data_IF_319716743236
#
_entry.id   IF_319716743236
#
_cell.length_a   1.000
_cell.length_b   1.000
_cell.length_c   1.000
_cell.angle_alpha   90.00
_cell.angle_beta   90.00
_cell.angle_gamma   90.00
#
_symmetry.space_group_name_H-M   'P 1'
#
loop_
_entity.id
_entity.type
_entity.pdbx_description
1 polymer ?
#
# COMPACT_ATOMS: atom_id res chain seq x y z
N UNK A 1 39.49 -0.61 -69.11
CA UNK A 1 38.71 -2.04 -68.73
C UNK A 1 38.33 -2.00 -67.71
N UNK A 2 36.17 -2.09 -68.54
CA UNK A 2 34.84 -2.36 -67.51
C UNK A 2 34.81 -3.36 -67.13
N UNK A 3 34.92 -3.73 -66.01
CA UNK A 3 33.79 -5.10 -65.35
C UNK A 3 32.74 -4.11 -64.30
N UNK A 4 31.36 -4.29 -64.98
CA UNK A 4 30.26 -4.27 -64.80
C UNK A 4 29.91 -5.46 -63.87
N UNK A 5 29.83 -5.65 -62.38
CA UNK A 5 28.52 -6.77 -61.56
C UNK A 5 27.24 -5.77 -61.12
N UNK A 6 26.23 -6.26 -62.23
CA UNK A 6 24.91 -6.61 -61.70
C UNK A 6 24.26 -7.32 -60.43
N UNK A 7 24.17 -6.32 -59.39
CA UNK A 7 23.31 -7.01 -58.41
C UNK A 7 21.94 -7.10 -58.37
N UNK A 8 20.98 -7.75 -59.22
CA UNK A 8 19.66 -7.79 -58.32
C UNK A 8 19.67 -7.53 -57.76
N UNK A 9 18.04 -6.58 -57.21
CA UNK A 9 17.66 -6.02 -55.79
C UNK A 9 16.44 -6.73 -56.36
N UNK A 10 16.28 -8.39 -55.28
CA UNK A 10 14.82 -8.51 -55.35
C UNK A 10 13.74 -7.92 -54.35
N UNK A 11 12.77 -7.64 -54.67
CA UNK A 11 11.55 -7.23 -54.39
C UNK A 11 11.09 -7.19 -52.73
N UNK A 12 11.17 -6.12 -52.15
CA UNK A 12 10.92 -6.49 -50.43
C UNK A 12 9.69 -6.86 -49.91
N UNK A 13 8.37 -6.47 -50.88
CA UNK A 13 7.18 -6.44 -51.28
C UNK A 13 6.77 -8.07 -50.83
N UNK A 14 7.18 -8.82 -51.57
CA UNK A 14 6.80 -10.03 -51.23
C UNK A 14 7.04 -10.90 -49.49
N UNK A 15 8.62 -10.55 -49.20
CA UNK A 15 8.81 -11.10 -47.71
C UNK A 15 8.08 -10.29 -46.69
N UNK A 16 7.31 -8.99 -47.07
CA UNK A 16 6.39 -8.71 -46.12
C UNK A 16 4.56 -9.33 -46.49
N UNK A 17 4.47 -10.19 -46.84
CA UNK A 17 2.88 -10.47 -47.23
C UNK A 17 3.34 -11.54 -46.32
N UNK A 18 3.93 -12.71 -46.53
CA UNK A 18 4.09 -14.25 -45.94
C UNK A 18 4.37 -13.81 -44.53
N UNK A 19 4.53 -13.00 -43.79
CA UNK A 19 4.92 -12.64 -42.61
C UNK A 19 3.14 -12.16 -41.81
N UNK A 20 2.49 -11.86 -42.52
CA UNK A 20 0.97 -11.43 -41.94
C UNK A 20 0.10 -12.82 -41.93
N UNK A 21 0.50 -13.71 -42.76
CA UNK A 21 -0.04 -15.09 -42.82
C UNK A 21 -0.03 -15.97 -41.75
N UNK A 22 1.39 -16.06 -41.18
CA UNK A 22 1.54 -16.46 -39.92
C UNK A 22 0.62 -16.09 -38.95
N UNK A 23 -0.95 -16.41 -38.40
CA UNK A 23 -1.98 -16.31 -37.59
C UNK A 23 -1.30 -15.52 -36.38
N UNK A 24 -1.80 -14.53 -35.60
CA UNK A 24 -2.34 -14.21 -34.36
C UNK A 24 -3.04 -15.01 -34.32
N UNK A 25 -3.00 -15.94 -33.53
CA UNK A 25 -3.39 -16.92 -32.77
C UNK A 25 -3.74 -15.95 -31.54
N UNK A 26 -4.73 -15.63 -31.42
CA UNK A 26 -5.42 -14.86 -30.68
C UNK A 26 -5.88 -15.43 -29.37
N UNK A 27 -4.68 -15.98 -28.65
CA UNK A 27 -4.21 -16.49 -27.50
C UNK A 27 -5.48 -15.68 -26.46
N UNK A 28 -6.62 -16.97 -25.90
CA UNK A 28 -7.38 -16.24 -25.03
C UNK A 28 -6.21 -16.47 -24.06
N UNK A 29 -5.84 -14.67 -23.83
CA UNK A 29 -5.54 -14.42 -22.13
C UNK A 29 -6.91 -14.63 -21.34
N UNK A 30 -6.63 -15.75 -20.92
CA UNK A 30 -7.50 -15.73 -19.74
C UNK A 30 -7.21 -14.86 -18.55
N UNK A 31 -7.80 -13.63 -18.38
CA UNK A 31 -7.60 -12.40 -17.68
C UNK A 31 -7.50 -13.21 -16.30
N UNK A 32 -6.22 -12.74 -15.78
CA UNK A 32 -5.85 -13.33 -14.59
C UNK A 32 -6.55 -12.53 -13.50
N UNK A 33 -7.26 -12.97 -12.44
CA UNK A 33 -7.71 -11.93 -11.44
C UNK A 33 -6.40 -11.44 -10.83
N UNK A 34 -6.98 -9.86 -10.75
CA UNK A 34 -5.67 -9.48 -9.86
C UNK A 34 -5.46 -9.53 -8.76
N UNK A 35 -4.45 -9.32 -8.38
CA UNK A 35 -3.56 -9.80 -6.67
C UNK A 35 -3.19 -9.20 -6.00
N UNK A 36 -3.02 -8.92 -4.70
CA UNK A 36 -2.78 -7.82 -4.23
C UNK A 36 -1.59 -8.78 -3.07
N UNK A 37 -0.22 -8.69 -3.23
CA UNK A 37 0.70 -9.61 -2.37
C UNK A 37 0.81 -8.69 -0.96
N UNK A 38 0.62 -8.90 0.00
CA UNK A 38 0.56 -7.88 1.67
C UNK A 38 1.04 -8.83 2.90
N UNK A 39 1.02 -8.18 3.97
CA UNK A 39 1.10 -8.53 5.00
C UNK A 39 -0.12 -7.81 5.68
N UNK A 40 -0.70 -8.76 6.49
CA UNK A 40 -2.40 -7.90 6.97
C UNK A 40 -1.95 -7.26 7.87
N UNK A 41 -0.75 -6.80 8.56
CA UNK A 41 -0.46 -5.87 9.91
C UNK A 41 0.28 -4.96 9.13
N UNK A 42 0.78 -4.76 7.35
CA UNK A 42 1.53 -3.37 7.59
C UNK A 42 0.51 -2.28 6.99
N UNK A 43 0.86 -1.61 7.42
CA UNK A 43 0.22 0.06 7.28
C UNK A 43 0.30 0.03 5.62
N UNK A 44 1.46 0.06 5.08
CA UNK A 44 1.24 0.24 3.54
C UNK A 44 0.66 -0.03 2.82
N UNK A 45 -0.09 -1.88 2.96
CA UNK A 45 -0.72 -2.57 2.75
C UNK A 45 -2.19 -1.96 3.17
N UNK A 46 -2.81 -1.49 4.15
CA UNK A 46 -3.62 -0.86 4.36
C UNK A 46 -3.76 0.55 3.70
N UNK A 47 -2.90 1.00 3.45
CA UNK A 47 -3.05 1.74 2.17
C UNK A 47 -3.67 2.04 1.04
N UNK A 48 -3.33 0.78 0.35
CA UNK A 48 -3.75 0.76 -1.08
C UNK A 48 -5.09 -0.87 -0.79
N UNK A 49 -5.21 -1.16 0.19
CA UNK A 49 -6.27 -1.72 0.55
C UNK A 49 -7.78 -1.03 0.60
N UNK A 50 -7.50 0.39 1.37
CA UNK A 50 -8.43 1.47 1.13
C UNK A 50 -8.56 1.94 0.16
N UNK A 51 -8.13 2.02 -1.35
CA UNK A 51 -8.57 2.36 -2.29
C UNK A 51 -9.19 1.12 -3.28
N UNK A 52 -8.45 0.00 -2.77
CA UNK A 52 -9.09 -1.17 -3.47
C UNK A 52 -10.29 -1.51 -3.01
N UNK A 53 -10.97 -1.53 -2.13
CA UNK A 53 -12.21 -1.63 -1.55
C UNK A 53 -13.40 -0.66 -1.71
N UNK A 54 -12.60 0.74 -1.54
CA UNK A 54 -13.44 2.36 -2.08
C UNK A 54 -13.83 1.75 -3.55
N UNK A 55 -13.13 1.44 -4.29
CA UNK A 55 -13.53 0.92 -5.69
C UNK A 55 -14.44 -0.42 -6.02
N UNK A 56 -14.64 -1.10 -4.85
CA UNK A 56 -15.41 -2.44 -5.16
C UNK A 56 -14.94 -3.57 -5.94
N UNK A 57 -13.65 -3.13 -6.17
CA UNK A 57 -12.17 -4.13 -6.88
C UNK A 57 -12.30 -5.38 -6.19
N UNK A 58 -12.43 -6.18 -6.91
CA UNK A 58 -12.49 -7.69 -7.39
C UNK A 58 -11.02 -8.24 -7.33
N UNK A 59 -10.00 -8.28 -6.13
CA UNK A 59 -8.71 -8.43 -6.18
C UNK A 59 -8.43 -9.45 -4.83
N UNK A 60 -7.95 -10.46 -5.26
CA UNK A 60 -7.44 -11.58 -4.77
C UNK A 60 -6.24 -11.50 -3.43
N UNK A 61 -6.44 -11.02 -2.44
CA UNK A 61 -5.35 -10.62 -1.25
C UNK A 61 -4.48 -12.12 -0.79
N UNK A 62 -3.30 -12.06 -1.59
CA UNK A 62 -2.36 -12.79 -1.48
C UNK A 62 -1.53 -12.88 -0.01
N UNK A 63 -0.92 -13.36 0.95
CA UNK A 63 -0.58 -13.41 2.24
C UNK A 63 0.95 -13.59 2.16
N UNK A 64 1.85 -12.74 2.53
CA UNK A 64 3.01 -13.32 2.45
C UNK A 64 3.88 -13.15 3.55
N UNK A 65 4.47 -13.98 4.08
CA UNK A 65 5.46 -14.76 5.35
C UNK A 65 6.28 -13.78 5.51
N UNK A 66 6.25 -12.84 6.39
CA UNK A 66 7.51 -11.84 6.56
C UNK A 66 8.53 -12.85 7.13
N UNK A 67 8.54 -13.65 7.11
CA UNK A 67 10.10 -13.93 7.17
C UNK A 67 11.05 -14.71 5.81
N UNK A 68 9.77 -15.05 4.84
CA UNK A 68 10.11 -15.65 3.48
C UNK A 68 9.77 -14.47 2.55
N UNK A 69 9.85 -13.31 3.09
CA UNK A 69 9.36 -12.39 1.97
C UNK A 69 10.13 -12.14 0.74
N UNK A 70 11.32 -11.88 1.17
CA UNK A 70 12.38 -11.82 -0.53
C UNK A 70 12.18 -13.03 -0.86
N UNK A 71 11.95 -14.23 -0.66
CA UNK A 71 11.81 -15.31 -1.52
C UNK A 71 10.51 -15.40 -2.26
N UNK A 72 9.88 -14.94 -1.63
CA UNK A 72 8.13 -15.28 -2.09
C UNK A 72 7.78 -13.55 -3.05
N UNK A 73 8.96 -12.86 -3.12
CA UNK A 73 8.57 -11.72 -3.76
C UNK A 73 9.62 -11.44 -4.84
N UNK A 74 10.32 -12.46 -5.04
CA UNK A 74 11.98 -12.60 -6.08
C UNK A 74 10.70 -12.09 -7.75
N UNK A 75 9.86 -12.34 -7.54
CA UNK A 75 8.97 -12.10 -9.05
C UNK A 75 9.53 -10.83 -9.44
N UNK A 76 9.01 -9.96 -8.25
CA UNK A 76 8.49 -8.63 -8.53
C UNK A 76 10.37 -7.92 -8.65
N UNK A 77 11.01 -8.70 -8.71
CA UNK A 77 12.44 -8.06 -8.82
C UNK A 77 13.60 -8.02 -7.53
N UNK A 78 14.06 -6.70 -7.47
CA UNK A 78 14.66 -6.50 -6.63
C UNK A 78 14.35 -5.79 -5.34
N UNK A 79 12.77 -5.55 -5.31
CA UNK A 79 12.16 -4.86 -4.50
C UNK A 79 12.01 -5.48 -3.20
N UNK A 80 11.55 -7.00 -3.01
CA UNK A 80 11.46 -7.44 -2.07
C UNK A 80 10.72 -6.89 -0.36
N UNK A 81 9.24 -6.03 -0.93
CA UNK A 81 8.83 -5.47 -0.13
C UNK A 81 7.35 -5.44 -0.05
N UNK A 82 6.74 -5.31 0.46
CA UNK A 82 4.76 -5.68 0.06
C UNK A 82 4.73 -3.80 0.60
N UNK A 83 3.24 -3.33 -0.19
CA UNK A 83 2.45 -4.13 -0.87
C UNK A 83 2.94 -4.46 -2.53
N UNK A 84 2.83 -5.55 -3.01
CA UNK A 84 2.54 -5.56 -4.78
C UNK A 84 1.48 -5.77 -5.21
N UNK A 85 1.02 -5.18 -5.84
CA UNK A 85 0.27 -5.44 -7.21
C UNK A 85 -0.08 -6.10 -8.31
N UNK A 86 -0.54 -7.49 -8.70
CA UNK A 86 -0.35 -7.86 -10.23
C UNK A 86 -1.76 -7.56 -10.51
N UNK A 87 -1.68 -6.70 -11.61
CA UNK A 87 -2.72 -6.69 -12.64
C UNK A 87 -3.25 -7.89 -13.37
N UNK A 88 -4.59 -7.34 -14.32
CA UNK A 88 -5.00 -8.97 -14.72
C UNK A 88 -4.46 -8.96 -15.87
N UNK A 89 -2.74 -7.84 -16.52
CA UNK A 89 -2.11 -9.08 -17.87
C UNK A 89 -0.80 -9.37 -17.19
N UNK A 90 -0.97 -9.66 -15.43
CA UNK A 90 0.34 -9.83 -14.65
C UNK A 90 1.29 -9.05 -14.63
N UNK A 91 1.37 -7.91 -14.94
CA UNK A 91 2.69 -6.77 -14.57
C UNK A 91 2.10 -6.39 -13.04
N UNK A 92 3.13 -6.70 -12.62
CA UNK A 92 4.16 -6.26 -11.12
C UNK A 92 3.83 -4.97 -10.98
N UNK A 93 3.34 -4.17 -10.02
CA UNK A 93 3.37 -2.84 -9.58
C UNK A 93 3.68 -2.50 -7.85
N UNK A 94 4.70 -1.75 -7.78
CA UNK A 94 5.44 -1.67 -6.40
C UNK A 94 4.87 -0.29 -5.87
N UNK A 95 5.23 -0.19 -4.66
CA UNK A 95 5.15 0.80 -3.79
C UNK A 95 3.59 1.26 -3.61
N UNK A 96 3.81 1.46 -2.16
CA UNK A 96 2.00 2.00 -1.87
C UNK A 96 1.30 3.05 -1.83
N UNK A 97 2.00 4.16 -2.68
CA UNK A 97 1.97 5.64 -3.30
C UNK A 97 1.75 5.53 -4.56
N UNK A 98 2.52 5.05 -5.20
CA UNK A 98 2.39 5.07 -6.60
C UNK A 98 1.01 3.96 -7.25
N UNK A 99 0.87 3.02 -6.58
CA UNK A 99 0.35 1.79 -6.63
C UNK A 99 -1.72 2.69 -6.38
N UNK A 100 -1.68 3.61 -5.25
CA UNK A 100 -3.03 3.93 -4.96
C UNK A 100 -3.25 5.10 -6.34
N UNK A 101 -1.93 6.12 -6.79
CA UNK A 101 -2.40 6.38 -8.19
C UNK A 101 -3.10 5.46 -9.17
N UNK A 102 -1.89 4.22 -9.59
CA UNK A 102 -2.61 3.72 -10.40
C UNK A 102 -3.33 3.00 -10.49
N UNK A 103 -4.33 2.33 -9.24
CA UNK A 103 -5.51 2.00 -8.69
C UNK A 103 -6.77 3.44 -9.52
N UNK A 104 -6.28 4.36 -9.25
CA UNK A 104 -7.49 5.68 -9.43
C UNK A 104 -7.50 5.86 -10.67
N UNK A 105 -6.10 5.83 -11.47
CA UNK A 105 -6.26 6.30 -12.89
C UNK A 105 -6.83 5.06 -13.56
N UNK A 106 -6.59 3.69 -13.35
CA UNK A 106 -7.31 2.61 -14.23
C UNK A 106 -8.33 2.01 -13.94
N UNK A 107 -9.14 2.35 -12.72
CA UNK A 107 -10.56 2.25 -12.16
C UNK A 107 -11.12 3.07 -12.35
N UNK A 108 -10.92 4.36 -11.51
CA UNK A 108 -11.61 5.65 -11.38
C UNK A 108 -11.56 6.70 -11.71
N UNK A 109 -10.80 6.63 -12.77
CA UNK A 109 -10.37 7.84 -13.89
C UNK A 109 -10.32 9.08 -13.49
N UNK A 110 -9.04 8.63 -12.70
CA UNK A 110 -8.51 9.96 -11.66
C UNK A 110 -9.00 10.33 -10.66
N UNK A 111 -9.77 10.09 -10.02
CA UNK A 111 -10.80 11.18 -9.40
C UNK A 111 -10.42 11.19 -8.54
N UNK A 112 -9.46 10.68 -7.55
CA UNK A 112 -9.12 10.34 -6.41
C UNK A 112 -7.75 11.58 -6.28
N UNK A 113 -7.07 11.69 -7.44
CA UNK A 113 -5.84 12.73 -8.09
C UNK A 113 -6.37 13.89 -8.46
N UNK A 114 -6.88 15.09 -7.45
CA UNK A 114 -7.20 16.18 -8.12
C UNK A 114 -5.97 16.79 -8.50
N UNK A 115 -6.07 17.39 -10.17
CA UNK A 115 -5.09 17.82 -10.63
C UNK A 115 -4.88 19.41 -10.28
N UNK A 116 -5.97 19.99 -10.10
CA UNK A 116 -5.84 21.63 -9.40
C UNK A 116 -5.45 21.57 -8.18
N UNK A 117 -5.20 20.67 -7.34
CA UNK A 117 -4.52 20.90 -5.99
C UNK A 117 -3.62 19.65 -5.85
N UNK A 118 -2.91 19.37 -6.84
CA UNK A 118 -1.90 18.17 -7.04
C UNK A 118 -0.85 18.95 -6.18
N UNK A 119 -0.26 19.88 -5.70
CA UNK A 119 1.11 20.67 -5.32
C UNK A 119 0.39 20.23 -3.63
N UNK A 120 -0.36 20.58 -3.38
CA UNK A 120 -0.60 20.60 -1.91
C UNK A 120 -1.30 19.01 -1.81
N UNK A 121 -1.47 18.06 -2.89
CA UNK A 121 -1.51 16.57 -2.16
C UNK A 121 -0.64 16.66 -2.21
N UNK A 122 0.52 16.76 -3.16
CA UNK A 122 1.76 15.19 -2.97
C UNK A 122 2.62 16.06 -1.96
N UNK A 123 2.40 17.56 -0.92
CA UNK A 123 3.23 17.78 0.07
C UNK A 123 2.32 17.00 1.31
N UNK A 124 1.27 17.31 1.17
CA UNK A 124 0.17 15.88 2.13
C UNK A 124 0.17 14.52 2.36
N UNK A 125 0.70 13.85 1.17
CA UNK A 125 0.67 12.73 1.03
C UNK A 125 2.32 12.42 1.49
N UNK A 126 3.28 13.03 1.34
CA UNK A 126 4.51 13.26 2.11
C UNK A 126 4.78 13.32 3.08
N UNK A 127 3.72 14.20 3.53
CA UNK A 127 3.52 14.58 5.46
C UNK A 127 3.21 13.21 6.06
N UNK A 128 1.70 12.71 5.22
CA UNK A 128 1.49 11.81 6.04
C UNK A 128 2.10 10.29 5.62
N UNK A 129 2.81 10.29 4.59
CA UNK A 129 3.85 9.17 4.88
C UNK A 129 4.95 9.30 5.78
N UNK A 130 5.68 10.47 6.29
CA UNK A 130 6.45 10.53 6.59
C UNK A 130 6.24 11.01 8.78
N UNK A 131 5.00 11.17 8.49
CA UNK A 131 4.77 11.53 10.01
C UNK A 131 3.79 10.14 10.63
N UNK A 132 2.75 10.01 9.90
CA UNK A 132 1.63 8.93 10.59
C UNK A 132 1.86 7.55 10.09
N UNK A 133 2.73 7.17 9.36
CA UNK A 133 3.67 5.82 9.30
C UNK A 133 4.61 5.64 10.53
N UNK A 134 5.73 6.91 10.63
CA UNK A 134 6.38 6.77 11.67
C UNK A 134 5.69 6.66 12.70
N UNK A 135 4.51 6.77 13.20
CA UNK A 135 3.86 6.76 14.68
C UNK A 135 3.26 5.30 14.95
N UNK A 136 3.04 4.83 13.77
CA UNK A 136 2.04 3.49 14.08
C UNK A 136 3.16 2.75 14.69
N UNK A 137 4.11 2.07 14.42
CA UNK A 137 5.36 1.47 15.31
C UNK A 137 5.19 1.92 16.74
N UNK A 138 5.66 3.12 17.12
CA UNK A 138 5.76 3.58 18.78
C UNK A 138 3.92 3.41 19.27
N UNK A 139 2.57 3.65 18.34
CA UNK A 139 1.78 2.94 19.37
C UNK A 139 1.37 1.94 19.36
N UNK A 140 1.58 1.37 18.61
CA UNK A 140 1.42 -0.32 18.79
C UNK A 140 2.80 -1.63 19.94
N UNK A 141 3.81 -0.63 19.72
CA UNK A 141 4.97 -1.48 20.58
C UNK A 141 5.75 -0.50 21.17
N UNK A 142 5.30 0.86 21.36
CA UNK A 142 6.17 1.71 22.45
C UNK A 142 5.97 1.62 23.93
N UNK A 143 5.42 0.87 24.43
CA UNK A 143 5.53 0.44 25.82
C UNK A 143 5.58 -1.46 25.97
N UNK A 144 5.93 -1.92 26.70
CA UNK A 144 6.21 -3.65 27.15
C UNK A 144 4.73 -4.16 26.97
N UNK A 145 3.64 -3.51 27.69
CA UNK A 145 2.90 -4.55 27.62
C UNK A 145 2.10 -4.29 26.49
N UNK A 146 1.99 -2.83 25.33
CA UNK A 146 1.34 -3.24 24.28
C UNK A 146 2.36 -3.45 23.31
N UNK A 147 3.41 -4.01 23.09
CA UNK A 147 4.10 -4.50 22.32
C UNK A 147 3.82 -6.11 22.61
N UNK A 148 3.44 -6.63 23.64
CA UNK A 148 3.40 -8.14 23.97
C UNK A 148 2.38 -8.40 23.32
N UNK A 149 1.18 -7.25 23.20
CA UNK A 149 -0.48 -6.95 23.22
C UNK A 149 -0.64 -7.39 21.29
N UNK A 150 0.41 -6.81 20.88
CA UNK A 150 0.52 -6.68 19.59
C UNK A 150 1.28 -7.76 19.08
N UNK A 151 1.93 -7.99 19.53
CA UNK A 151 2.85 -9.41 18.94
C UNK A 151 2.34 -10.82 18.83
N UNK A 152 1.70 -10.76 20.24
CA UNK A 152 0.48 -11.92 19.81
C UNK A 152 -0.61 -12.22 19.01
N UNK A 153 -1.03 -10.98 18.73
CA UNK A 153 -2.12 -10.56 17.88
C UNK A 153 -1.31 -10.41 16.43
N UNK A 154 -0.46 -9.89 15.90
CA UNK A 154 0.36 -10.47 14.82
C UNK A 154 0.29 -11.61 14.64
N UNK A 155 1.37 -12.04 15.32
CA UNK A 155 0.93 -13.67 14.96
C UNK A 155 -0.09 -14.80 14.67
N UNK A 156 -1.26 -14.03 15.28
CA UNK A 156 -3.05 -14.82 14.90
C UNK A 156 -2.82 -14.56 13.18
N UNK A 157 -2.68 -12.87 12.94
CA UNK A 157 -3.57 -12.30 11.66
C UNK A 157 -2.63 -12.83 10.60
N UNK A 158 -1.35 -12.71 10.91
CA UNK A 158 -0.20 -13.33 9.68
C UNK A 158 -0.60 -15.00 9.22
N UNK A 159 -1.38 -16.04 10.01
CA UNK A 159 -1.65 -16.89 9.45
C UNK A 159 0.02 -18.06 9.61
N UNK A 160 0.71 -17.72 10.61
CA UNK A 160 2.45 -18.30 10.74
C UNK A 160 1.68 -19.56 10.95
N UNK A 161 2.88 -20.51 10.55
CA UNK A 161 3.26 -22.10 10.83
C UNK A 161 3.47 -22.04 12.27
N UNK A 162 2.83 -22.97 13.17
CA UNK A 162 3.14 -23.26 14.20
C UNK A 162 4.84 -22.93 15.19
N UNK A 163 5.80 -23.52 14.48
CA UNK A 163 7.09 -23.12 14.60
C UNK A 163 7.31 -21.19 14.34
N UNK A 164 7.06 -21.09 13.28
CA UNK A 164 7.18 -19.75 12.65
C UNK A 164 6.67 -18.87 13.47
N UNK A 165 5.56 -19.11 13.85
CA UNK A 165 4.59 -18.44 14.72
C UNK A 165 5.51 -17.73 16.00
N UNK A 166 5.96 -19.26 16.88
CA UNK A 166 6.85 -18.46 18.41
C UNK A 166 8.09 -17.96 18.02
N UNK A 167 8.63 -18.19 16.84
CA UNK A 167 10.08 -18.12 16.58
C UNK A 167 9.82 -16.32 16.09
N UNK A 168 8.74 -15.94 15.22
CA UNK A 168 8.74 -14.80 14.83
C UNK A 168 8.04 -13.75 16.03
N UNK A 169 7.55 -14.32 17.19
CA UNK A 169 7.04 -13.84 17.95
C UNK A 169 7.85 -13.15 18.97
N UNK A 170 9.05 -13.78 19.40
CA UNK A 170 10.37 -13.61 20.00
C UNK A 170 11.19 -12.65 19.38
N UNK A 171 11.73 -13.05 18.09
CA UNK A 171 12.48 -12.56 17.53
C UNK A 171 11.76 -10.95 16.95
N UNK A 172 10.24 -11.00 16.26
CA UNK A 172 9.63 -9.56 16.09
C UNK A 172 9.55 -8.61 17.51
N UNK A 173 9.28 -9.36 18.26
CA UNK A 173 8.99 -8.59 19.36
C UNK A 173 10.39 -7.61 20.22
N UNK A 174 11.16 -8.52 20.22
CA UNK A 174 13.03 -8.04 20.15
C UNK A 174 13.22 -6.66 19.49
N UNK A 175 13.34 -6.72 18.10
CA UNK A 175 13.38 -6.17 17.15
C UNK A 175 12.80 -4.75 17.31
N UNK A 176 11.55 -4.57 17.21
CA UNK A 176 10.30 -3.71 17.40
C UNK A 176 10.08 -3.11 18.48
N UNK A 177 10.40 -4.12 19.49
CA UNK A 177 10.24 -3.23 20.54
C UNK A 177 11.26 -2.63 21.35
N UNK A 178 12.31 -3.56 21.22
CA UNK A 178 14.09 -3.39 21.99
C UNK A 178 14.75 -2.01 21.09
N UNK A 179 14.29 -2.39 19.68
CA UNK A 179 15.10 -1.30 19.05
C UNK A 179 14.23 -0.35 18.71
N UNK A 180 13.46 -0.64 17.50
CA UNK A 180 12.65 0.26 16.69
C UNK A 180 11.73 1.56 16.95
N UNK A 181 10.68 0.63 18.07
CA UNK A 181 9.87 1.72 18.94
C UNK A 181 10.88 2.60 19.99
N UNK A 182 10.98 2.08 20.68
CA UNK A 182 12.15 2.46 21.56
C UNK A 182 12.80 3.64 21.23
N UNK A 183 13.59 3.66 19.96
CA UNK A 183 14.18 4.78 19.65
C UNK A 183 13.54 5.80 18.87
N UNK A 184 12.27 5.51 18.59
CA UNK A 184 11.33 6.11 17.80
C UNK A 184 10.91 7.17 18.79
N UNK A 185 10.47 6.35 20.01
CA UNK A 185 9.60 7.53 20.86
C UNK A 185 10.82 8.02 21.67
N UNK A 186 12.06 7.65 21.83
CA UNK A 186 13.05 8.63 22.43
C UNK A 186 13.22 10.01 21.50
N UNK A 187 13.61 9.24 20.22
CA UNK A 187 13.72 10.84 19.02
C UNK A 187 12.85 11.65 19.00
N UNK A 188 11.27 11.32 19.28
CA UNK A 188 9.92 12.30 19.07
C UNK A 188 9.73 12.71 20.19
N UNK A 189 9.87 12.28 21.64
CA UNK A 189 9.70 12.75 22.88
C UNK A 189 8.65 12.74 23.56
N UNK A 190 7.56 12.19 22.52
CA UNK A 190 5.80 12.42 23.07
C UNK A 190 5.20 11.13 23.78
N UNK A 191 4.53 10.92 23.94
CA UNK A 191 4.15 9.51 24.48
C UNK A 191 3.32 9.03 23.16
N UNK A 192 3.19 7.73 23.05
CA UNK A 192 2.71 7.51 21.38
C UNK A 192 1.26 7.83 21.52
N UNK A 193 0.45 8.01 22.39
CA UNK A 193 -0.97 8.60 22.43
C UNK A 193 -0.94 9.74 21.89
N UNK A 194 -0.43 10.76 22.28
CA UNK A 194 0.10 12.03 22.49
C UNK A 194 0.52 12.78 20.72
N UNK A 195 1.53 11.86 20.39
CA UNK A 195 1.36 11.75 19.02
C UNK A 195 0.43 11.53 18.08
N UNK A 196 0.40 10.74 18.40
CA UNK A 196 -0.95 10.45 17.44
C UNK A 196 -2.75 11.38 17.41
N UNK A 197 -2.99 11.88 18.73
CA UNK A 197 -3.74 13.12 18.67
C UNK A 197 -3.26 14.19 18.17
N UNK A 198 -1.72 14.76 18.27
CA UNK A 198 -1.34 15.97 17.88
C UNK A 198 -1.15 15.73 16.22
N UNK A 199 -1.48 14.43 15.36
CA UNK A 199 -0.75 14.18 13.99
C UNK A 199 -2.62 14.34 13.28
N UNK A 200 -3.51 14.06 14.53
CA UNK A 200 -5.21 13.73 13.94
C UNK A 200 -5.59 14.95 14.14
N UNK A 201 -4.86 15.99 15.12
CA UNK A 201 -5.62 17.30 15.03
C UNK A 201 -4.88 18.18 13.63
N UNK A 202 -3.63 18.35 13.55
CA UNK A 202 -3.09 18.86 12.64
C UNK A 202 -3.50 18.52 10.83
N UNK A 203 -4.16 17.37 11.31
CA UNK A 203 -4.46 16.01 9.49
C UNK A 203 -6.24 17.07 9.54
N UNK A 204 -6.81 17.30 10.90
CA UNK A 204 -8.38 17.54 10.52
C UNK A 204 -8.07 19.13 10.53
N UNK A 205 -7.11 19.64 11.20
CA UNK A 205 -7.60 21.20 11.08
C UNK A 205 -7.45 21.32 9.73
N UNK A 206 -6.51 20.66 8.79
CA UNK A 206 -5.96 21.10 7.49
C UNK A 206 -7.28 20.67 6.49
N UNK A 207 -8.06 20.07 6.93
CA UNK A 207 -9.33 19.90 6.07
C UNK A 207 -10.46 20.43 6.56
N UNK A 208 -10.35 21.12 7.96
CA UNK A 208 -11.22 22.66 8.14
C UNK A 208 -12.39 22.42 8.95
N UNK A 209 -13.68 22.74 8.31
CA UNK A 209 -14.72 22.10 8.24
C UNK A 209 -15.19 20.95 7.26
N UNK A 210 -14.46 20.75 6.38
CA UNK A 210 -14.96 20.34 5.37
C UNK A 210 -14.89 18.29 5.35
N UNK A 211 -15.83 17.48 5.05
CA UNK A 211 -16.19 15.85 5.44
C UNK A 211 -14.69 15.57 5.43
N UNK A 212 -13.76 15.35 4.18
CA UNK A 212 -12.78 14.80 3.92
C UNK A 212 -11.52 15.96 3.40
N UNK A 213 -10.44 15.74 3.74
CA UNK A 213 -9.16 16.39 2.79
C UNK A 213 -9.68 16.73 1.29
N UNK A 214 -9.72 15.80 0.72
CA UNK A 214 -10.56 16.40 -0.87
C UNK A 214 -11.78 17.11 -0.37
N UNK A 215 -12.45 17.28 0.31
CA UNK A 215 -13.67 18.65 0.48
C UNK A 215 -14.61 17.32 0.41
N UNK A 216 -15.53 17.27 -0.32
CA UNK A 216 -16.86 16.39 -0.30
C UNK A 216 -16.56 15.00 -0.78
N UNK A 217 -15.58 14.64 -1.04
CA UNK A 217 -15.47 13.57 -1.43
C UNK A 217 -14.10 13.01 -1.10
N UNK A 218 -13.37 11.96 -0.53
CA UNK A 218 -12.19 11.32 -0.63
C UNK A 218 -10.97 11.44 -1.34
N UNK A 219 -9.79 11.78 -1.22
CA UNK A 219 -9.05 11.91 -1.96
C UNK A 219 -7.88 11.03 -1.69
N UNK A 220 -6.61 10.66 -2.55
CA UNK A 220 -5.28 10.23 -2.05
C UNK A 220 -4.62 10.42 -1.35
N UNK A 221 -5.20 11.61 -0.45
CA UNK A 221 -4.31 11.74 0.65
C UNK A 221 -5.22 11.37 2.21
N UNK A 222 -6.85 11.23 1.67
CA UNK A 222 -7.77 10.66 2.74
C UNK A 222 -7.52 8.96 3.15
N UNK A 223 -7.10 8.56 1.65
CA UNK A 223 -6.92 6.93 1.39
C UNK A 223 -4.97 7.15 2.05
N UNK A 224 -4.06 7.87 2.13
CA UNK A 224 -3.00 7.57 2.80
C UNK A 224 -3.10 7.39 4.25
N UNK A 225 -4.00 8.65 5.11
CA UNK A 225 -3.70 8.53 6.26
C UNK A 225 -4.88 7.48 7.07
N UNK A 226 -5.66 7.08 6.19
CA UNK A 226 -7.09 6.09 6.58
C UNK A 226 -6.47 4.59 7.03
N UNK A 227 -5.28 4.41 5.78
CA UNK A 227 -4.29 2.93 5.97
C UNK A 227 -3.78 2.96 7.25
N UNK A 228 -3.01 4.39 6.91
CA UNK A 228 -2.03 3.77 8.52
C UNK A 228 -3.17 3.92 9.87
N UNK A 229 -3.91 5.06 10.13
CA UNK A 229 -5.12 4.61 11.41
C UNK A 229 -5.26 3.63 11.39
N UNK A 230 -6.35 3.05 10.29
CA UNK A 230 -6.87 1.88 9.81
C UNK A 230 -5.97 0.42 10.20
N UNK A 231 -4.76 0.17 9.82
CA UNK A 231 -3.48 -0.25 10.21
C UNK A 231 -3.94 -0.72 11.66
N UNK A 232 -3.84 0.19 13.08
CA UNK A 232 -4.25 -0.01 14.20
C UNK A 232 -5.53 -0.56 14.64
N UNK A 233 -6.47 -0.82 14.03
CA UNK A 233 -7.73 -1.25 14.58
C UNK A 233 -7.92 -2.57 14.54
N UNK A 234 -7.05 -3.25 14.02
CA UNK A 234 -7.41 -4.39 14.59
C UNK A 234 -6.68 -4.80 16.09
N UNK A 235 -5.55 -3.76 16.85
CA UNK A 235 -5.02 -3.94 17.61
C UNK A 235 -6.19 -3.52 18.75
N UNK A 236 -5.80 -3.89 20.68
CA UNK A 236 -6.40 -2.64 21.66
C UNK A 236 -5.79 -1.55 21.24
N UNK A 237 -4.99 -1.09 21.39
CA UNK A 237 -4.10 0.19 21.29
C UNK A 237 -4.91 1.15 20.49
N UNK A 238 -5.55 0.63 19.19
CA UNK A 238 -7.01 1.47 18.18
C UNK A 238 -7.66 2.56 19.68
N UNK A 239 -8.17 2.18 20.85
CA UNK A 239 -8.81 2.92 21.26
C UNK A 239 -8.17 3.64 22.01
N UNK A 240 -6.86 3.89 22.23
CA UNK A 240 -6.12 5.46 22.77
C UNK A 240 -6.53 6.01 21.44
N UNK A 241 -6.99 6.18 20.94
CA UNK A 241 -7.52 7.21 19.45
C UNK A 241 -8.93 7.81 19.90
N UNK A 242 -9.82 7.09 20.57
CA UNK A 242 -11.12 6.83 20.44
C UNK A 242 -11.89 8.68 21.14
N UNK A 243 -10.80 8.82 21.88
CA UNK A 243 -11.10 10.23 22.32
C UNK A 243 -10.40 11.23 21.65
N UNK A 244 -10.19 11.18 20.47
CA UNK A 244 -10.23 12.05 19.61
C UNK A 244 -11.14 12.62 18.68
N UNK A 245 -12.11 13.06 18.81
CA UNK A 245 -13.28 12.91 18.59
C UNK A 245 -13.75 13.42 17.00
N UNK A 246 -12.80 14.54 16.39
CA UNK A 246 -12.73 14.91 14.89
C UNK A 246 -11.82 13.90 14.49
N UNK A 247 -10.70 13.16 14.52
CA UNK A 247 -9.90 12.26 14.32
C UNK A 247 -10.94 10.94 13.64
N UNK A 248 -12.00 10.58 15.11
CA UNK A 248 -12.91 9.39 14.76
C UNK A 248 -13.97 9.27 13.84
N UNK A 249 -14.31 11.24 13.66
CA UNK A 249 -15.56 11.29 13.07
C UNK A 249 -15.19 11.14 11.37
N UNK A 250 -14.01 11.54 11.11
CA UNK A 250 -13.17 11.40 9.89
C UNK A 250 -13.31 10.00 9.88
N UNK A 251 -12.32 9.45 10.58
CA UNK A 251 -12.11 7.71 10.24
C UNK A 251 -13.64 7.56 10.27
N UNK A 252 -14.43 7.03 10.49
CA UNK A 252 -15.79 6.67 10.73
C UNK A 252 -16.66 7.04 9.08
N UNK A 253 -16.71 7.93 8.44
CA UNK A 253 -16.68 8.62 6.89
C UNK A 253 -16.28 7.86 6.27
N UNK A 254 -14.65 8.23 6.69
CA UNK A 254 -13.99 7.21 5.56
C UNK A 254 -14.01 5.57 5.21
N UNK A 255 -14.20 4.58 6.93
CA UNK A 255 -15.34 3.85 6.96
C UNK A 255 -16.51 3.33 5.97
N UNK A 256 -16.84 4.35 6.14
CA UNK A 256 -18.71 4.72 5.47
C UNK A 256 -18.65 4.80 3.77
N UNK A 257 -17.35 5.15 3.14
CA UNK A 257 -17.13 4.99 1.87
C UNK A 257 -16.54 3.54 1.16
N UNK A 258 -16.14 2.43 2.30
CA UNK A 258 -16.05 1.48 1.57
C UNK A 258 -17.12 0.51 1.08
N UNK A 259 -17.15 -0.26 -0.17
CA UNK A 259 -18.23 -1.47 -0.74
C UNK A 259 -17.61 -2.66 0.25
#
# INVERSE_FOLDING_TARGET
MIWSFGKQVGNPTKKMQTRLEEGFSCGNFMSQKSQLHLLYTCPFCWKVRGVIEHLGLDVEYVGVNGMKMRKQLSFAGDWGKVPIFTDEEGQHHVDSTPLIYLLDQKYNAGKLAKTDNATRQNDWITWVDTHMSKATVPILYGTLPSALKTTTRVSKLEKFGFFSKRLYSWAGFLVMWGFIARKRVKKDGRKPKRLWHDLLTEFTNEHGTQPFFGGEHPDVVDFAAFGYMRSISPFPQFSLLADHQAGMAWYNRMQATLQ
#
